data_IF_437133343010
#
_entry.id   IF_437133343010
#
_cell.length_a   1.000
_cell.length_b   1.000
_cell.length_c   1.000
_cell.angle_alpha   90.00
_cell.angle_beta   90.00
_cell.angle_gamma   90.00
#
_symmetry.space_group_name_H-M   'P 1'
#
loop_
_entity.id
_entity.type
_entity.pdbx_description
1 polymer ?
#
# COMPACT_ATOMS: atom_id res chain seq x y z
N UNK A 1 -6.68 4.33 -1.90
CA UNK A 1 -5.36 3.95 -1.78
C UNK A 1 -4.04 4.24 -2.10
N UNK A 2 -2.82 4.32 -1.77
CA UNK A 2 -1.62 4.96 -1.57
C UNK A 2 -0.52 4.55 -2.51
N UNK A 3 -0.15 5.56 -3.76
CA UNK A 3 0.68 4.60 -4.14
C UNK A 3 2.06 5.81 -3.79
N UNK A 4 3.40 5.16 -3.72
CA UNK A 4 4.33 5.23 -3.29
C UNK A 4 5.72 5.00 -4.71
N UNK A 5 6.32 6.81 -5.03
CA UNK A 5 6.51 7.08 -5.91
C UNK A 5 7.79 7.80 -5.55
N UNK A 6 8.53 8.22 -7.05
CA UNK A 6 9.88 9.35 -6.74
C UNK A 6 9.74 9.91 -8.46
N UNK A 7 10.08 11.45 -8.04
CA UNK A 7 10.39 11.87 -9.34
C UNK A 7 11.59 10.85 -10.70
N UNK A 8 11.40 11.47 -11.61
CA UNK A 8 11.70 10.55 -12.64
C UNK A 8 11.56 9.13 -12.78
N UNK A 9 11.07 8.52 -12.15
CA UNK A 9 10.19 7.63 -12.22
C UNK A 9 8.81 7.07 -13.13
N UNK A 10 9.46 6.81 -14.50
CA UNK A 10 8.62 6.77 -16.10
C UNK A 10 7.76 5.10 -15.51
N UNK A 11 8.20 4.40 -14.77
CA UNK A 11 6.92 3.71 -14.19
C UNK A 11 5.79 4.10 -13.53
N UNK A 12 6.34 4.80 -12.36
CA UNK A 12 5.46 5.85 -11.44
C UNK A 12 4.43 6.38 -12.13
N UNK A 13 4.96 7.14 -13.36
CA UNK A 13 3.93 7.92 -14.07
C UNK A 13 2.93 6.93 -14.62
N UNK A 14 3.23 6.08 -15.34
CA UNK A 14 2.71 5.30 -16.05
C UNK A 14 1.29 4.60 -14.92
N UNK A 15 1.90 4.00 -14.15
CA UNK A 15 0.58 2.97 -12.95
C UNK A 15 -0.23 4.43 -12.27
N UNK A 16 0.24 5.76 -12.19
CA UNK A 16 -0.15 7.03 -11.57
C UNK A 16 -1.71 6.82 -12.49
N UNK A 17 -1.57 7.18 -13.54
CA UNK A 17 -2.21 7.42 -14.99
C UNK A 17 -3.33 6.43 -15.02
N UNK A 18 -2.84 5.42 -14.85
CA UNK A 18 -3.94 3.98 -15.31
C UNK A 18 -4.57 4.09 -13.37
N UNK A 19 -4.28 4.30 -12.56
CA UNK A 19 -4.84 4.07 -11.52
C UNK A 19 -6.15 5.80 -11.50
N UNK A 20 -5.40 7.21 -11.84
CA UNK A 20 -6.25 8.29 -12.03
C UNK A 20 -7.58 7.88 -12.74
N UNK A 21 -7.35 6.88 -14.00
CA UNK A 21 -7.98 6.67 -14.94
C UNK A 21 -9.07 5.79 -14.40
N UNK A 22 -8.77 4.96 -13.87
CA UNK A 22 -9.70 3.37 -13.42
C UNK A 22 -10.82 4.34 -12.13
N UNK A 23 -10.18 4.87 -11.34
CA UNK A 23 -10.78 5.47 -10.12
C UNK A 23 -12.01 6.45 -10.49
N UNK A 24 -11.23 7.34 -11.73
CA UNK A 24 -12.39 8.29 -12.33
C UNK A 24 -13.27 7.99 -13.15
N UNK A 25 -13.17 6.44 -13.57
CA UNK A 25 -14.32 5.91 -14.51
C UNK A 25 -15.18 4.72 -13.93
N UNK A 26 -15.05 4.60 -12.88
CA UNK A 26 -15.99 3.05 -12.04
C UNK A 26 -16.34 3.59 -10.65
N UNK A 27 -17.10 4.20 -10.65
CA UNK A 27 -17.31 5.37 -9.18
C UNK A 27 -16.54 4.44 -7.71
N UNK A 28 -15.34 4.50 -8.31
CA UNK A 28 -14.13 3.92 -7.04
C UNK A 28 -14.60 4.11 -5.84
N UNK A 29 -15.38 4.17 -4.86
CA UNK A 29 -15.18 4.68 -3.24
C UNK A 29 -13.63 5.28 -2.99
N UNK A 30 -12.49 4.71 -3.66
CA UNK A 30 -11.00 5.19 -2.89
C UNK A 30 -10.94 6.36 -3.32
N UNK A 31 -10.40 6.89 -2.93
CA UNK A 31 -9.32 8.10 -3.27
C UNK A 31 -8.03 7.44 -3.19
N UNK A 32 -7.37 7.90 -4.35
CA UNK A 32 -5.60 7.87 -4.48
C UNK A 32 -4.92 8.88 -4.22
N UNK A 33 -4.25 8.33 -2.85
CA UNK A 33 -2.88 9.53 -2.40
C UNK A 33 -1.43 8.69 -3.29
N UNK A 34 -0.75 10.27 -3.66
CA UNK A 34 0.42 9.35 -3.62
C UNK A 34 1.40 10.25 -2.80
N UNK A 35 2.51 9.62 -2.59
CA UNK A 35 3.44 9.38 -1.96
C UNK A 35 5.06 9.84 -2.48
N UNK A 36 5.86 10.89 -2.41
CA UNK A 36 7.23 11.07 -2.99
C UNK A 36 7.94 10.24 -1.76
N UNK A 37 8.59 9.33 -2.00
CA UNK A 37 9.34 8.41 -1.21
C UNK A 37 10.91 9.28 -1.03
N UNK A 38 10.99 10.24 -1.96
CA UNK A 38 12.24 11.48 -1.28
C UNK A 38 11.80 12.40 -0.92
N UNK A 39 10.93 12.65 -0.47
CA UNK A 39 10.12 13.58 0.62
C UNK A 39 11.17 13.35 2.14
N UNK A 40 11.57 14.26 2.55
CA UNK A 40 12.46 14.36 3.96
C UNK A 40 11.64 13.53 5.44
N UNK A 41 10.11 13.64 5.15
CA UNK A 41 9.43 12.93 5.75
C UNK A 41 9.16 11.54 5.84
N UNK A 42 9.57 11.31 4.60
CA UNK A 42 9.20 10.05 3.73
C UNK A 42 10.31 8.88 4.64
N UNK A 43 11.23 8.58 5.56
CA UNK A 43 13.05 8.22 5.99
C UNK A 43 12.49 6.71 5.95
N UNK A 44 11.02 6.16 6.33
CA UNK A 44 10.99 4.99 6.31
C UNK A 44 10.49 4.17 5.25
N UNK A 45 9.36 5.22 4.10
CA UNK A 45 9.14 4.31 2.79
C UNK A 45 10.22 4.59 1.99
N UNK A 46 11.35 5.71 2.10
CA UNK A 46 12.76 5.82 1.20
C UNK A 46 13.18 4.38 1.68
N UNK A 47 13.40 4.12 2.97
CA UNK A 47 14.26 3.20 3.44
C UNK A 47 13.74 1.59 2.74
N UNK A 48 12.48 1.56 2.74
CA UNK A 48 11.70 -0.06 2.68
C UNK A 48 11.59 0.03 0.70
N UNK A 49 11.33 0.71 0.16
CA UNK A 49 10.69 0.82 -1.29
C UNK A 49 11.61 2.06 -3.02
N UNK A 50 12.54 2.07 -1.88
CA UNK A 50 13.43 2.90 -3.05
C UNK A 50 14.04 2.32 -3.68
N UNK A 51 14.02 1.05 -4.23
CA UNK A 51 14.85 0.01 -5.37
C UNK A 51 13.28 -0.61 -6.10
N UNK A 52 12.11 -0.54 -5.06
CA UNK A 52 11.03 -1.18 -5.65
C UNK A 52 9.85 -0.48 -6.02
N UNK A 53 9.79 1.05 -6.29
CA UNK A 53 8.82 1.69 -6.93
C UNK A 53 8.77 1.50 -8.15
N UNK A 54 7.49 2.21 -8.51
CA UNK A 54 6.31 2.37 -7.56
C UNK A 54 5.54 0.89 -7.07
N UNK A 55 5.17 1.12 -5.70
CA UNK A 55 4.61 0.70 -4.91
C UNK A 55 2.93 1.38 -4.62
N UNK A 56 1.96 -0.19 -4.42
CA UNK A 56 1.00 0.49 -4.34
C UNK A 56 0.44 0.02 -3.03
N UNK A 57 -0.91 0.97 -2.11
CA UNK A 57 -1.19 0.29 -1.16
C UNK A 57 -2.64 0.49 -1.37
N UNK A 58 -3.17 -0.70 -0.69
CA UNK A 58 -4.76 -0.78 -0.82
C UNK A 58 -5.13 -0.27 0.80
N UNK A 59 -5.98 -0.14 1.60
CA UNK A 59 -6.85 0.03 2.43
C UNK A 59 -6.01 1.21 3.64
N UNK A 60 -5.97 1.08 4.92
CA UNK A 60 -5.61 2.50 5.90
C UNK A 60 -4.45 1.58 7.11
N UNK A 61 -3.54 1.86 7.27
CA UNK A 61 -2.65 1.80 8.97
C UNK A 61 -3.67 2.39 9.94
N UNK A 62 -4.09 1.59 10.96
CA UNK A 62 -4.45 1.84 12.09
C UNK A 62 -3.43 2.03 13.33
N UNK A 63 -2.75 3.08 13.19
CA UNK A 63 -1.87 3.22 14.33
C UNK A 63 -2.33 3.61 15.62
N UNK A 64 -2.72 2.44 16.18
CA UNK A 64 -3.37 2.02 17.83
C UNK A 64 -1.93 1.68 18.28
N UNK A 65 -0.94 2.28 18.61
CA UNK A 65 -0.02 1.78 19.41
C UNK A 65 -0.35 2.79 20.69
N UNK A 66 -1.64 1.52 21.40
CA UNK A 66 -1.54 1.90 22.69
C UNK A 66 -2.08 0.65 23.54
N UNK A 67 -1.77 -0.85 22.92
CA UNK A 67 -1.76 -1.78 23.64
C UNK A 67 -0.72 -1.89 24.58
N UNK A 68 -0.61 -1.16 25.81
CA UNK A 68 -0.02 -1.61 26.72
C UNK A 68 -0.29 -2.73 27.36
N UNK A 69 -0.06 -3.84 26.99
CA UNK A 69 -0.67 -5.08 27.12
C UNK A 69 -0.74 -5.36 28.53
N UNK A 70 -1.72 -5.07 29.61
CA UNK A 70 -2.03 -5.33 30.83
C UNK A 70 -3.35 -5.72 31.06
N UNK A 71 -3.92 -6.44 30.60
CA UNK A 71 -4.64 -7.14 31.58
C UNK A 71 -5.43 -8.97 31.05
N UNK A 72 -5.14 -9.80 32.01
CA UNK A 72 -5.64 -11.27 31.94
C UNK A 72 -7.13 -11.27 30.91
N UNK A 73 -7.78 -11.91 30.65
CA UNK A 73 -8.88 -13.26 30.13
C UNK A 73 -9.89 -11.89 29.71
N UNK A 74 -10.49 -12.11 28.69
CA UNK A 74 -12.07 -12.24 28.08
C UNK A 74 -11.74 -12.58 26.65
N UNK A 75 -12.54 -13.51 26.27
CA UNK A 75 -12.67 -14.10 24.86
C UNK A 75 -13.69 -13.30 24.28
N UNK A 76 -13.14 -12.67 23.05
CA UNK A 76 -14.22 -11.97 21.98
C UNK A 76 -13.30 -10.75 21.56
N UNK A 77 -12.01 -10.82 20.98
CA UNK A 77 -11.52 -9.73 20.57
C UNK A 77 -11.38 -10.04 18.95
N UNK A 78 -12.74 -9.91 18.74
CA UNK A 78 -12.77 -9.83 16.83
C UNK A 78 -13.31 -8.42 16.52
N UNK A 79 -12.95 -7.51 16.43
CA UNK A 79 -12.99 -6.20 16.22
C UNK A 79 -11.69 -5.25 16.16
N UNK A 80 -10.53 -5.61 15.34
CA UNK A 80 -9.14 -4.90 15.30
C UNK A 80 -8.55 -5.74 13.94
N UNK A 81 -9.26 -6.19 12.99
CA UNK A 81 -8.64 -6.45 11.48
C UNK A 81 -8.37 -4.97 10.87
N UNK A 82 -8.24 -3.92 11.22
CA UNK A 82 -7.12 -3.09 10.29
C UNK A 82 -6.01 -3.57 9.06
N UNK A 83 -6.29 -4.52 8.52
CA UNK A 83 -5.32 -4.63 7.77
C UNK A 83 -5.13 -4.12 6.60
N UNK A 84 -3.68 -3.17 6.93
CA UNK A 84 -3.29 -2.75 5.67
C UNK A 84 -2.79 -3.77 4.53
N UNK A 85 -3.81 -3.63 3.20
CA UNK A 85 -3.19 -4.46 2.16
C UNK A 85 -2.48 -4.32 1.16
N UNK A 86 -1.02 -5.16 0.95
CA UNK A 86 -0.60 -5.64 0.34
C UNK A 86 0.72 -4.37 -0.66
N UNK A 87 1.83 -4.71 -0.98
CA UNK A 87 2.54 -3.99 -1.33
C UNK A 87 3.16 -4.46 -2.83
N UNK A 88 3.40 -4.09 -3.65
CA UNK A 88 3.23 -5.05 -4.95
C UNK A 88 5.12 -3.97 -5.59
N UNK A 89 5.88 -4.54 -5.60
CA UNK A 89 7.31 -3.95 -6.07
C UNK A 89 7.22 -4.17 -7.51
N UNK A 90 7.97 -2.95 -8.14
CA UNK A 90 7.83 -2.90 -9.63
C UNK A 90 6.60 -3.22 -10.14
N UNK A 91 5.47 -2.83 -9.23
CA UNK A 91 3.80 -2.80 -10.15
C UNK A 91 4.17 -2.32 -11.45
N UNK A 92 3.44 -3.38 -12.68
CA UNK A 92 3.58 -3.01 -13.83
C UNK A 92 1.49 -2.62 -14.32
N UNK A 93 1.43 -1.79 -15.25
CA UNK A 93 0.17 -1.23 -15.91
C UNK A 93 -0.66 -2.00 -15.33
N UNK A 94 -1.08 -3.54 -16.13
CA UNK A 94 -2.31 -4.38 -15.81
C UNK A 94 -2.10 -4.52 -14.40
N UNK A 95 -1.13 -5.11 -13.92
CA UNK A 95 -1.12 -5.53 -12.30
C UNK A 95 -1.83 -4.18 -11.23
N UNK A 96 -1.57 -3.01 -11.67
CA UNK A 96 -2.23 -2.39 -11.28
C UNK A 96 -4.13 -1.74 -10.91
N UNK A 97 -4.01 -2.12 -12.73
CA UNK A 97 -5.89 -2.49 -12.46
C UNK A 97 -6.70 -4.14 -12.38
N UNK A 98 -5.80 -4.90 -12.20
CA UNK A 98 -5.95 -6.08 -10.91
C UNK A 98 -6.19 -5.87 -9.83
N UNK A 99 -4.91 -4.91 -8.95
CA UNK A 99 -4.78 -4.78 -7.59
C UNK A 99 -6.07 -3.83 -7.22
N UNK A 100 -6.41 -3.10 -8.11
CA UNK A 100 -7.82 -2.04 -7.80
C UNK A 100 -9.13 -2.85 -8.00
N UNK A 101 -8.68 -3.77 -8.86
CA UNK A 101 -10.61 -4.38 -9.33
C UNK A 101 -10.27 -5.30 -7.91
N UNK A 102 -9.58 -6.43 -7.67
CA UNK A 102 -9.68 -6.52 -6.33
C UNK A 102 -9.99 -5.52 -4.97
N UNK A 103 -9.54 -4.67 -4.95
CA UNK A 103 -9.96 -4.11 -4.06
C UNK A 103 -11.35 -3.45 -4.03
N UNK A 104 -12.20 -3.67 -5.05
CA UNK A 104 -13.59 -3.05 -5.05
C UNK A 104 -14.06 -4.41 -4.63
N UNK A 105 -14.12 -5.48 -4.86
CA UNK A 105 -14.52 -6.66 -4.68
C UNK A 105 -14.29 -7.07 -3.61
N UNK A 106 -14.77 -6.53 -2.45
CA UNK A 106 -15.07 -6.83 -1.32
C UNK A 106 -14.84 -8.40 -0.66
N UNK A 107 -14.34 -9.11 0.32
CA UNK A 107 -13.57 -9.99 0.56
C UNK A 107 -13.07 -11.32 -0.29
N UNK A 108 -12.32 -10.47 -1.34
CA UNK A 108 -11.60 -11.50 -2.54
C UNK A 108 -10.03 -10.95 -2.03
N UNK A 109 -9.39 -9.85 -1.70
CA UNK A 109 -8.57 -9.60 -0.97
C UNK A 109 -7.57 -10.79 -0.50
N UNK A 110 -6.47 -11.43 -1.20
CA UNK A 110 -5.52 -12.46 -0.22
C UNK A 110 -4.47 -11.22 -0.07
N UNK A 111 -3.72 -11.73 1.38
CA UNK A 111 -2.23 -10.87 1.40
C UNK A 111 -1.56 -12.18 0.57
N UNK A 112 -0.43 -11.31 -0.59
CA UNK A 112 0.35 -11.84 -0.42
C UNK A 112 1.80 -11.66 0.04
N UNK A 113 3.05 -12.86 -0.18
CA UNK A 113 3.95 -13.07 1.24
C UNK A 113 5.18 -11.72 0.69
N UNK A 114 6.06 -11.68 1.43
CA UNK A 114 7.24 -10.85 1.41
C UNK A 114 7.15 -9.26 1.67
N UNK A 115 7.07 -9.01 2.51
CA UNK A 115 7.13 -7.05 2.79
C UNK A 115 8.58 -6.43 1.97
N UNK A 116 8.19 -5.22 1.39
CA UNK A 116 9.77 -4.98 0.95
C UNK A 116 10.68 -4.47 2.46
N UNK A 117 11.74 -4.73 2.09
CA UNK A 117 12.84 -4.79 2.96
C UNK A 117 14.16 -4.20 2.07
N UNK A 118 14.25 -3.21 1.25
CA UNK A 118 15.28 -2.90 0.07
C UNK A 118 16.33 -2.53 1.01
N UNK A 119 16.52 -2.02 2.29
CA UNK A 119 17.26 -1.77 2.99
C UNK A 119 17.92 -2.57 4.01
N UNK A 120 17.50 -4.51 3.90
CA UNK A 120 18.27 -5.79 4.18
C UNK A 120 18.88 -6.78 2.37
N UNK A 121 18.54 -5.58 1.65
CA UNK A 121 19.04 -5.32 0.52
C UNK A 121 20.79 -4.82 0.18
N UNK A 122 21.10 -4.06 1.10
CA UNK A 122 22.45 -3.25 0.90
C UNK A 122 23.24 -4.09 1.81
N UNK A 123 24.01 -4.37 1.16
CA UNK A 123 25.45 -5.37 1.77
C UNK A 123 26.63 -3.70 1.34
#
# INVERSE_FOLDING_TARGET
VTLYTKEGCTLCDKVKDVLKNQISQDDYPHSLKQIDITDTNQIESYGRYKYDIPVLHIGYENNNNNSLDNDNNNENSDHNNDTVYWTKHRLDVEEAKVALKEAIMEGSFQPRQGRPNAAAMER
#
